data_IF_150575417032
#
_entry.id   IF_150575417032
#
_cell.length_a   1.000
_cell.length_b   1.000
_cell.length_c   1.000
_cell.angle_alpha   90.00
_cell.angle_beta   90.00
_cell.angle_gamma   90.00
#
_symmetry.space_group_name_H-M   'P 1'
#
loop_
_entity.id
_entity.type
_entity.pdbx_description
1 polymer ?
#
# COMPACT_ATOMS: atom_id res chain seq x y z
N UNK A 1 17.10 -3.96 12.54
CA UNK A 1 15.90 -3.50 12.82
C UNK A 1 14.81 -3.83 14.43
N UNK A 2 14.35 -2.82 15.12
CA UNK A 2 13.31 -3.43 16.32
C UNK A 2 12.36 -4.82 15.87
N UNK A 3 12.23 -5.77 17.01
CA UNK A 3 11.81 -6.92 17.04
C UNK A 3 10.35 -6.62 16.25
N UNK A 4 9.70 -5.73 16.71
CA UNK A 4 8.37 -5.27 16.04
C UNK A 4 8.35 -5.45 14.80
N UNK A 5 9.15 -4.28 13.86
CA UNK A 5 9.27 -4.27 12.35
C UNK A 5 9.00 -4.98 11.86
N UNK A 6 10.50 -6.51 12.11
CA UNK A 6 10.64 -7.68 11.97
C UNK A 6 8.97 -8.39 11.36
N UNK A 7 8.47 -8.52 12.77
CA UNK A 7 7.01 -9.11 12.93
C UNK A 7 6.25 -8.78 12.05
N UNK A 8 6.23 -7.13 11.60
CA UNK A 8 4.82 -6.42 11.04
C UNK A 8 5.74 -6.87 9.33
N UNK A 9 7.03 -6.38 8.74
CA UNK A 9 7.76 -6.94 8.05
C UNK A 9 6.97 -8.65 7.53
N UNK A 10 7.38 -9.42 8.69
CA UNK A 10 6.50 -11.14 7.79
C UNK A 10 5.53 -11.46 7.60
N UNK A 11 4.38 -10.60 8.50
CA UNK A 11 3.04 -10.14 7.99
C UNK A 11 2.85 -9.44 6.43
N UNK A 12 3.30 -8.41 6.35
CA UNK A 12 3.19 -7.75 5.07
C UNK A 12 3.79 -8.78 3.62
N UNK A 13 4.55 -9.56 4.00
CA UNK A 13 5.46 -10.69 3.39
C UNK A 13 4.41 -11.89 3.39
N UNK A 14 3.89 -12.64 4.33
CA UNK A 14 2.76 -13.73 3.79
C UNK A 14 2.06 -12.94 3.02
N UNK A 15 1.30 -11.85 3.53
CA UNK A 15 0.14 -11.49 2.83
C UNK A 15 0.26 -11.62 1.10
N UNK A 16 1.48 -10.77 0.85
CA UNK A 16 1.58 -10.50 -0.17
C UNK A 16 1.98 -12.11 -0.96
N UNK A 17 2.77 -13.32 -0.88
CA UNK A 17 2.84 -14.35 -1.18
C UNK A 17 1.59 -14.78 -1.39
N UNK A 18 0.78 -15.04 -0.59
CA UNK A 18 -0.38 -15.29 -0.51
C UNK A 18 -1.58 -14.87 -1.96
N UNK A 19 -1.30 -13.53 -2.00
CA UNK A 19 -1.89 -13.01 -2.96
C UNK A 19 -1.36 -13.37 -3.95
N UNK A 20 0.21 -13.15 -4.62
CA UNK A 20 0.95 -13.42 -5.39
C UNK A 20 0.53 -15.03 -5.69
N UNK A 21 0.23 -15.87 -4.98
CA UNK A 21 -0.12 -16.99 -5.05
C UNK A 21 -1.79 -17.92 -5.49
N UNK A 22 -2.62 -16.94 -5.18
CA UNK A 22 -3.79 -16.62 -5.16
C UNK A 22 -4.26 -16.46 -6.78
N UNK A 23 -3.72 -15.34 -6.95
CA UNK A 23 -3.96 -14.36 -8.45
C UNK A 23 -3.57 -14.77 -9.33
N UNK A 24 -2.73 -15.59 -9.16
CA UNK A 24 -1.80 -15.96 -10.46
C UNK A 24 -1.32 -14.78 -11.20
N UNK A 25 -0.27 -13.51 -10.26
CA UNK A 25 0.48 -12.58 -10.98
C UNK A 25 1.84 -12.86 -11.81
N UNK A 26 1.86 -12.51 -12.82
CA UNK A 26 2.80 -12.66 -13.82
C UNK A 26 4.17 -12.46 -12.94
N UNK A 27 4.82 -13.61 -12.82
CA UNK A 27 5.98 -13.86 -12.37
C UNK A 27 7.17 -12.51 -12.63
N UNK A 28 7.25 -11.88 -13.63
CA UNK A 28 8.06 -10.43 -13.94
C UNK A 28 7.73 -9.32 -12.84
N UNK A 29 6.40 -9.10 -12.48
CA UNK A 29 5.94 -8.10 -11.97
C UNK A 29 5.69 -8.46 -9.89
N UNK A 30 6.46 -9.86 -9.42
CA UNK A 30 6.49 -10.45 -8.28
C UNK A 30 7.57 -9.15 -7.34
N UNK A 31 8.38 -9.29 -7.76
CA UNK A 31 9.10 -8.26 -7.81
C UNK A 31 9.00 -6.70 -7.00
N UNK A 32 8.80 -6.22 -7.99
CA UNK A 32 7.80 -4.80 -7.96
C UNK A 32 6.38 -4.88 -6.59
N UNK A 33 5.48 -6.03 -6.98
CA UNK A 33 4.65 -6.28 -6.28
C UNK A 33 4.76 -5.96 -4.93
N UNK A 34 5.57 -7.02 -4.44
CA UNK A 34 6.84 -7.16 -2.94
C UNK A 34 7.25 -5.88 -1.81
N UNK A 35 8.16 -4.85 -3.30
CA UNK A 35 7.98 -3.79 -2.47
C UNK A 35 6.95 -2.95 -2.61
N UNK A 36 6.12 -2.92 -3.60
CA UNK A 36 4.97 -1.87 -3.56
C UNK A 36 4.07 -1.68 -2.21
N UNK A 37 3.92 -3.36 -1.40
CA UNK A 37 3.04 -3.59 -0.68
C UNK A 37 3.92 -3.32 0.75
N UNK A 38 5.36 -3.25 0.27
CA UNK A 38 5.90 -3.04 1.73
C UNK A 38 5.78 -1.11 1.62
N UNK A 39 6.23 -0.39 0.66
CA UNK A 39 6.19 1.00 1.11
C UNK A 39 4.45 1.38 0.51
N UNK A 40 3.58 1.10 0.56
CA UNK A 40 2.22 0.91 0.70
C UNK A 40 2.28 0.90 2.11
N UNK A 41 2.23 0.31 2.82
CA UNK A 41 1.93 0.01 4.35
C UNK A 41 2.81 1.03 5.13
N UNK A 42 3.73 1.43 4.71
CA UNK A 42 4.92 2.46 4.98
C UNK A 42 4.17 4.03 4.80
N UNK A 43 3.63 3.86 3.89
CA UNK A 43 2.96 5.47 3.47
C UNK A 43 1.79 5.68 4.38
N UNK A 44 1.20 4.33 4.04
CA UNK A 44 -0.09 4.65 4.73
C UNK A 44 0.01 4.58 6.53
N UNK A 45 0.63 4.18 7.08
CA UNK A 45 0.78 3.62 8.43
C UNK A 45 1.89 4.01 9.65
N UNK A 46 3.31 3.80 8.74
CA UNK A 46 4.50 3.48 8.92
C UNK A 46 4.46 2.36 10.11
N UNK A 47 4.07 1.09 9.14
CA UNK A 47 3.78 -0.01 9.63
C UNK A 47 3.24 -0.45 11.00
N UNK A 48 2.20 0.59 11.47
CA UNK A 48 1.43 0.31 12.58
C UNK A 48 0.22 -0.12 12.06
N UNK A 49 -0.48 -1.19 13.17
CA UNK A 49 -1.97 -1.57 12.89
C UNK A 49 -2.85 -1.06 14.16
N UNK A 50 -2.23 -0.78 15.48
CA UNK A 50 -2.48 -0.12 16.80
C UNK A 50 -1.42 1.25 17.05
N UNK A 51 -2.61 1.98 17.98
CA UNK A 51 -1.54 3.10 18.47
C UNK A 51 -2.40 2.93 19.60
N UNK A 52 -1.61 3.85 20.62
CA UNK A 52 -2.14 4.35 22.47
C UNK A 52 -2.70 5.56 22.66
N UNK A 53 -3.63 5.60 23.07
CA UNK A 53 -4.38 6.96 22.75
C UNK A 53 -5.05 7.02 23.74
N UNK A 54 -4.53 7.88 25.41
CA UNK A 54 -5.00 8.37 26.67
C UNK A 54 -4.94 6.92 27.42
N UNK A 55 -3.87 6.30 27.16
CA UNK A 55 -2.88 5.11 27.54
C UNK A 55 -4.02 3.88 27.41
N UNK A 56 -4.57 4.11 26.45
CA UNK A 56 -5.61 2.60 25.77
C UNK A 56 -4.66 2.23 24.61
N UNK A 57 -4.69 1.09 23.84
CA UNK A 57 -4.27 0.45 23.12
C UNK A 57 -5.81 0.24 22.10
N UNK A 58 -5.59 0.92 21.12
CA UNK A 58 -6.05 0.92 19.95
C UNK A 58 -6.15 0.64 18.89
N UNK A 59 -7.04 0.31 17.61
CA UNK A 59 -6.62 0.46 16.47
C UNK A 59 -6.00 1.67 15.77
N UNK A 60 -5.11 1.94 14.58
CA UNK A 60 -5.02 3.02 13.92
C UNK A 60 -5.90 3.56 13.20
N UNK A 61 -6.62 4.69 13.36
CA UNK A 61 -7.74 5.22 12.48
C UNK A 61 -6.97 6.63 12.14
N UNK A 62 -7.56 6.50 10.40
CA UNK A 62 -6.99 8.09 10.09
C UNK A 62 -8.15 9.10 10.57
N UNK A 63 -7.64 10.14 10.44
CA UNK A 63 -8.09 11.61 10.63
C UNK A 63 -9.19 11.69 9.85
N UNK A 64 -9.45 11.39 8.84
CA UNK A 64 -10.94 11.38 8.71
C UNK A 64 -11.86 10.45 9.16
N UNK A 65 -11.60 9.34 9.88
CA UNK A 65 -12.10 8.37 10.86
C UNK A 65 -12.92 7.53 9.40
N UNK A 66 -11.95 7.26 8.82
CA UNK A 66 -12.52 6.12 7.16
C UNK A 66 -11.88 5.14 7.25
N UNK A 67 -10.64 5.09 7.41
CA UNK A 67 -9.46 4.35 7.05
C UNK A 67 -8.95 3.43 8.51
N UNK A 68 -8.69 2.16 8.56
CA UNK A 68 -8.25 1.40 9.69
C UNK A 68 -6.60 0.70 9.50
N UNK A 69 -6.00 0.43 10.00
CA UNK A 69 -4.98 -0.23 10.51
C UNK A 69 -3.54 -0.18 9.77
N UNK A 70 -3.06 -1.34 9.59
CA UNK A 70 -1.80 -1.76 8.70
C UNK A 70 -1.75 -0.48 7.08
N UNK A 71 -2.72 -0.90 6.64
CA UNK A 71 -2.57 -0.53 5.41
C UNK A 71 -3.82 0.36 4.80
N UNK A 72 -4.25 0.83 6.16
CA UNK A 72 -5.45 2.36 6.24
C UNK A 72 -6.71 1.59 5.10
N UNK A 73 -7.37 0.57 5.75
CA UNK A 73 -8.28 0.04 4.25
C UNK A 73 -9.44 0.77 5.02
N UNK A 74 -10.07 1.58 3.48
CA UNK A 74 -11.29 2.62 3.91
C UNK A 74 -12.29 1.38 3.98
N UNK A 75 -12.93 1.36 5.80
CA UNK A 75 -14.30 0.73 5.95
C UNK A 75 -15.28 1.20 5.15
N UNK A 76 -15.51 2.61 4.60
CA UNK A 76 -16.65 3.17 3.49
C UNK A 76 -16.92 2.48 2.36
N UNK A 77 -15.72 2.40 1.70
CA UNK A 77 -15.52 2.11 0.06
C UNK A 77 -15.62 0.47 0.10
N UNK A 78 -15.01 -0.53 0.73
CA UNK A 78 -15.17 -1.84 0.86
C UNK A 78 -15.79 -2.50 1.88
N UNK A 79 -16.75 -2.20 2.14
CA UNK A 79 -17.78 -2.48 2.93
C UNK A 79 -18.94 -3.61 2.38
N UNK A 80 -18.88 -4.92 2.76
CA UNK A 80 -19.56 -5.99 2.71
C UNK A 80 -18.79 -6.42 2.04
N UNK A 81 -17.40 -6.26 1.58
CA UNK A 81 -16.02 -7.09 0.94
C UNK A 81 -15.50 -7.99 2.01
N UNK A 82 -15.12 -7.28 2.68
CA UNK A 82 -14.15 -6.98 3.95
C UNK A 82 -14.69 -7.04 5.35
N UNK A 83 -14.40 -8.15 6.18
CA UNK A 83 -15.34 -8.04 7.93
C UNK A 83 -14.58 -6.76 8.62
N UNK A 84 -15.35 -5.86 8.76
CA UNK A 84 -14.70 -4.64 9.31
C UNK A 84 -13.94 -4.84 10.60
N UNK A 85 -14.34 -5.40 11.79
CA UNK A 85 -14.20 -5.40 12.92
C UNK A 85 -12.78 -6.31 12.56
N UNK A 86 -12.56 -7.50 11.80
CA UNK A 86 -10.90 -8.03 11.60
C UNK A 86 -9.96 -6.62 10.78
N UNK A 87 -10.81 -5.79 10.07
CA UNK A 87 -9.83 -4.68 9.24
C UNK A 87 -8.73 -3.97 10.79
N UNK A 88 -9.83 -3.98 11.61
CA UNK A 88 -9.63 -2.92 12.62
C UNK A 88 -8.59 -4.05 13.38
N UNK A 89 -8.44 -4.83 14.06
CA UNK A 89 -7.97 -5.86 15.13
C UNK A 89 -7.40 -7.49 14.42
N UNK A 90 -7.22 -7.66 13.49
CA UNK A 90 -6.30 -8.44 13.15
C UNK A 90 -5.70 -8.43 12.06
N UNK A 91 -4.30 -7.90 12.37
CA UNK A 91 -3.04 -7.20 11.30
C UNK A 91 -2.59 -8.40 10.53
N UNK A 92 -3.35 -9.11 10.04
CA UNK A 92 -2.81 -10.10 8.94
C UNK A 92 -4.27 -10.22 8.08
N UNK A 93 -5.51 -9.94 8.75
CA UNK A 93 -6.47 -9.66 7.97
C UNK A 93 -6.84 -8.42 6.93
N UNK A 94 -5.75 -7.62 8.00
CA UNK A 94 -5.81 -6.26 7.42
C UNK A 94 -4.57 -6.01 6.16
N UNK A 95 -3.71 -6.67 6.70
CA UNK A 95 -2.46 -6.67 5.45
C UNK A 95 -2.92 -7.31 4.11
N UNK A 96 -4.00 -8.71 4.59
CA UNK A 96 -3.99 -9.11 3.35
C UNK A 96 -5.58 -9.06 2.39
N UNK A 97 -6.17 -8.04 2.97
CA UNK A 97 -6.94 -7.10 2.50
C UNK A 97 -6.59 -5.99 1.79
N UNK A 98 -5.36 -4.94 2.09
CA UNK A 98 -4.74 -4.01 1.77
C UNK A 98 -3.76 -4.73 0.12
N UNK A 99 -3.55 -5.92 0.22
CA UNK A 99 -2.14 -6.47 -0.74
C UNK A 99 -3.50 -7.19 -1.76
N UNK A 100 -4.59 -7.92 -1.47
CA UNK A 100 -5.67 -7.87 -2.58
C UNK A 100 -6.31 -7.04 -3.51
N UNK A 101 -6.10 -5.41 -2.73
CA UNK A 101 -6.83 -4.27 -3.51
C UNK A 101 -5.56 -3.56 -4.21
N UNK A 102 -4.71 -3.82 -3.56
CA UNK A 102 -3.12 -3.62 -4.54
C UNK A 102 -2.92 -3.91 -5.69
N UNK A 103 -3.42 -5.56 -5.70
CA UNK A 103 -3.28 -6.32 -6.85
C UNK A 103 -4.15 -6.24 -7.67
N UNK A 104 -5.78 -5.83 -7.27
CA UNK A 104 -6.78 -5.65 -8.28
C UNK A 104 -6.70 -4.09 -8.98
N UNK A 105 -5.55 -3.19 -8.52
CA UNK A 105 -5.64 -2.17 -9.07
C UNK A 105 -4.24 -1.99 -9.91
N UNK A 106 -3.38 -2.85 -9.13
CA UNK A 106 -2.27 -3.36 -10.42
C UNK A 106 -2.75 -3.79 -11.78
N UNK A 107 -3.38 -5.32 -11.52
CA UNK A 107 -3.87 -6.01 -12.70
C UNK A 107 -5.03 -5.03 -13.45
N UNK A 108 -5.99 -5.33 -12.67
CA UNK A 108 -7.14 -4.59 -14.23
C UNK A 108 -7.24 -2.62 -14.65
N UNK A 109 -6.14 -2.43 -14.04
CA UNK A 109 -6.65 -1.08 -14.18
C UNK A 109 -4.57 -0.63 -14.79
N UNK A 110 -3.73 -0.65 -13.79
CA UNK A 110 -2.81 0.01 -14.23
C UNK A 110 -1.98 -0.26 -15.01
N UNK A 111 -1.69 -1.97 -15.14
CA UNK A 111 -0.95 -2.62 -16.18
C UNK A 111 -1.33 -2.13 -17.44
N UNK A 112 -2.85 -2.53 -17.93
CA UNK A 112 -3.56 -2.55 -19.36
C UNK A 112 -3.21 -0.87 -19.86
N UNK A 113 -3.50 -0.09 -18.72
CA UNK A 113 -3.11 1.57 -19.07
C UNK A 113 -1.74 2.13 -19.51
N UNK A 114 -0.67 1.28 -19.12
CA UNK A 114 0.68 1.88 -18.72
C UNK A 114 0.87 1.06 -20.05
N UNK A 115 0.65 -0.05 -20.58
CA UNK A 115 0.93 -1.02 -21.64
C UNK A 115 0.40 0.06 -22.96
N UNK A 116 -0.36 0.37 -23.26
CA UNK A 116 -1.70 1.31 -23.80
C UNK A 116 -0.69 2.79 -23.98
N UNK A 117 0.26 3.05 -23.20
CA UNK A 117 1.23 4.08 -23.20
C UNK A 117 2.63 3.88 -23.75
N UNK A 118 2.57 2.95 -23.61
CA UNK A 118 4.10 2.84 -23.57
C UNK A 118 5.11 2.73 -22.67
N UNK A 119 4.61 2.77 -21.55
CA UNK A 119 5.42 2.91 -20.07
C UNK A 119 5.60 1.46 -19.35
N UNK A 120 6.83 1.49 -19.83
CA UNK A 120 7.37 0.13 -18.80
C UNK A 120 7.84 0.44 -17.69
N UNK A 121 8.03 1.58 -16.82
CA UNK A 121 8.75 1.53 -16.10
C UNK A 121 8.37 1.20 -14.68
N UNK A 122 8.51 0.14 -13.84
CA UNK A 122 8.38 -0.58 -12.84
C UNK A 122 7.96 0.75 -11.76
N UNK A 123 8.80 1.75 -11.40
CA UNK A 123 8.85 2.68 -10.33
C UNK A 123 7.36 3.59 -10.66
N UNK A 124 7.19 4.19 -11.92
CA UNK A 124 5.55 4.82 -11.83
C UNK A 124 4.74 3.75 -11.92
N UNK A 125 5.19 2.74 -12.36
CA UNK A 125 4.05 1.38 -11.92
C UNK A 125 3.45 1.45 -10.73
N UNK A 126 4.57 1.50 -9.60
CA UNK A 126 4.22 1.39 -8.48
C UNK A 126 3.20 2.94 -7.70
N UNK A 127 3.99 3.96 -8.38
CA UNK A 127 3.21 5.24 -7.69
C UNK A 127 2.01 5.28 -8.28
N UNK A 128 1.65 4.92 -9.76
CA UNK A 128 0.27 4.71 -10.51
C UNK A 128 -0.58 3.75 -9.71
N UNK A 129 -0.26 2.42 -9.35
CA UNK A 129 -1.06 1.93 -8.77
C UNK A 129 -1.28 2.50 -7.14
N UNK A 130 -0.34 3.15 -6.47
CA UNK A 130 -0.70 3.61 -5.22
C UNK A 130 -1.52 4.78 -5.25
N UNK A 131 -1.39 5.11 -6.30
CA UNK A 131 -2.15 6.83 -6.60
C UNK A 131 -4.13 6.76 -6.29
N UNK A 132 -4.13 5.59 -7.30
CA UNK A 132 -5.44 4.67 -7.30
C UNK A 132 -5.70 4.17 -5.76
N UNK A 133 -4.85 3.51 -4.72
CA UNK A 133 -4.76 2.81 -3.66
C UNK A 133 -5.45 3.83 -2.99
N UNK A 134 -4.78 5.10 -2.68
CA UNK A 134 -5.26 6.54 -1.99
C UNK A 134 -6.34 7.40 -2.87
N UNK A 135 -6.66 7.38 -3.48
CA UNK A 135 -7.54 8.08 -4.21
C UNK A 135 -8.70 7.75 -4.77
N UNK A 136 -8.83 6.21 -4.84
CA UNK A 136 -9.47 5.79 -6.21
C UNK A 136 -9.21 5.60 -7.42
N UNK A 137 -9.50 4.53 -8.30
CA UNK A 137 -9.29 4.20 -9.61
C UNK A 137 -9.13 5.71 -11.20
N UNK A 138 -9.83 6.41 -10.79
CA UNK A 138 -10.01 7.91 -11.44
C UNK A 138 -8.48 8.63 -11.33
N UNK A 139 -7.90 8.14 -10.58
CA UNK A 139 -6.63 8.87 -9.99
C UNK A 139 -5.59 8.41 -10.92
N UNK A 140 -5.62 7.02 -11.10
CA UNK A 140 -4.52 6.91 -12.77
C UNK A 140 -4.54 7.79 -13.46
N UNK A 141 -5.99 8.45 -13.88
CA UNK A 141 -5.44 9.47 -15.36
C UNK A 141 -4.81 10.82 -15.04
N UNK A 142 -5.30 11.23 -13.70
CA UNK A 142 -4.56 12.63 -13.06
C UNK A 142 -3.16 12.50 -12.73
N UNK A 143 -2.93 11.11 -11.89
CA UNK A 143 -1.20 10.75 -11.94
C UNK A 143 -0.27 10.67 -13.30
N UNK A 144 -1.11 10.09 -14.18
CA UNK A 144 -0.27 9.58 -15.23
C UNK A 144 -0.30 11.49 -16.05
N UNK A 145 -0.90 12.02 -15.81
CA UNK A 145 -1.05 13.40 -16.31
C UNK A 145 -0.01 14.33 -15.40
N UNK A 146 0.51 14.63 -14.50
CA UNK A 146 1.22 15.07 -13.29
C UNK A 146 2.17 14.69 -13.74
N UNK A 147 2.68 13.26 -13.82
CA UNK A 147 3.90 12.58 -14.10
C UNK A 147 4.59 12.72 -15.42
N UNK A 148 3.55 12.83 -16.54
CA UNK A 148 4.18 13.58 -17.89
C UNK A 148 4.47 15.08 -17.65
N UNK A 149 3.37 16.13 -16.94
CA UNK A 149 4.35 17.34 -16.72
C UNK A 149 4.92 17.92 -15.82
N UNK A 150 5.56 16.45 -15.48
CA UNK A 150 6.71 16.93 -14.42
C UNK A 150 6.26 17.87 -12.65
N UNK A 151 5.27 17.33 -12.54
CA UNK A 151 4.13 18.55 -11.76
C UNK A 151 3.05 17.50 -10.37
N UNK A 152 3.94 16.43 -9.70
CA UNK A 152 3.85 15.61 -8.71
C UNK A 152 2.85 16.54 -7.41
N UNK A 153 2.08 15.97 -7.08
CA UNK A 153 1.48 16.19 -5.78
C UNK A 153 2.77 15.75 -4.52
N UNK A 154 2.72 16.57 -3.24
CA UNK A 154 3.30 15.95 -1.87
C UNK A 154 3.13 14.70 -2.03
N UNK A 155 2.26 13.61 -2.25
CA UNK A 155 1.70 12.44 -1.94
C UNK A 155 2.66 11.36 -2.68
N UNK A 156 2.30 12.19 -4.16
CA UNK A 156 3.26 11.29 -4.99
C UNK A 156 4.81 11.15 -4.95
N UNK A 157 5.08 12.50 -4.06
CA UNK A 157 7.07 12.36 -4.29
C UNK A 157 6.93 12.00 -2.72
N UNK A 158 6.39 12.02 -1.50
CA UNK A 158 6.50 10.86 -0.43
C UNK A 158 6.29 9.57 -0.94
N UNK A 159 5.48 9.19 -1.50
CA UNK A 159 5.90 7.79 -2.14
C UNK A 159 6.57 7.18 -2.89
N UNK A 160 7.12 7.95 -3.79
CA UNK A 160 8.21 7.66 -4.47
C UNK A 160 9.53 7.76 -3.66
N UNK A 161 9.74 8.83 -2.80
CA UNK A 161 10.68 8.80 -1.90
C UNK A 161 10.50 7.23 -1.03
N UNK A 162 9.54 7.04 -0.23
CA UNK A 162 9.49 5.62 0.34
C UNK A 162 9.86 4.34 -0.34
N UNK A 163 9.50 4.45 -1.41
CA UNK A 163 8.94 3.23 -2.40
C UNK A 163 10.44 2.95 -2.81
N UNK A 164 11.58 4.24 -2.93
CA UNK A 164 12.90 4.04 -3.47
C UNK A 164 13.53 3.54 -1.70
N UNK A 165 13.26 4.11 -0.76
CA UNK A 165 13.78 3.18 0.38
C UNK A 165 13.54 1.92 0.79
N UNK A 166 12.37 1.64 0.55
CA UNK A 166 12.14 0.08 0.25
C UNK A 166 12.87 -0.46 -0.70
N UNK A 167 13.44 -0.22 -1.75
CA UNK A 167 14.12 -0.72 -2.65
C UNK A 167 15.46 -1.13 -2.43
N UNK A 168 15.78 0.10 -1.51
CA UNK A 168 17.31 -0.24 -0.82
C UNK A 168 17.33 -0.73 0.26
N UNK A 169 16.06 -1.29 1.27
CA UNK A 169 16.04 -2.09 2.41
C UNK A 169 16.43 -0.96 3.61
N UNK A 170 15.89 -0.08 3.25
CA UNK A 170 16.00 1.27 4.45
C UNK A 170 15.02 1.59 5.60
N UNK A 171 14.44 0.18 5.75
CA UNK A 171 13.64 0.20 7.16
C UNK A 171 13.39 0.21 8.39
N UNK A 172 15.30 1.09 8.69
CA UNK A 172 15.45 1.72 10.16
C UNK A 172 14.55 3.05 9.82
N UNK A 173 14.63 3.78 9.04
CA UNK A 173 13.96 5.12 8.42
C UNK A 173 12.33 5.18 8.77
N UNK A 174 11.53 3.82 8.66
CA UNK A 174 10.30 3.69 9.40
C UNK A 174 10.17 3.96 11.20
N UNK A 175 10.87 4.00 11.64
CA UNK A 175 10.77 4.79 13.03
C UNK A 175 11.11 6.38 13.06
N UNK A 176 11.23 7.03 11.95
CA UNK A 176 11.09 8.67 11.79
C UNK A 176 10.00 8.99 11.45
N UNK A 177 8.81 8.26 11.20
CA UNK A 177 8.01 8.36 11.52
C UNK A 177 6.73 7.89 12.40
N UNK A 178 7.23 7.20 13.45
CA UNK A 178 6.31 6.75 14.68
C UNK A 178 6.70 8.19 15.90
#
# INVERSE_FOLDING_TARGET
MPQYLSKVHQVLQNATEETISKNQQPSKHHSLYRLLVLATAWQESCWRQLEKKRDKVTYLLSYNRTSVGLMQINERVWRGLYQRDKLRWDIRYNARAGTEILDLYMKDYALTRMEAQSLSDETVLARAVYAMYNAGPDELQRFLKRYRSNSPHDIDRLFKEKYEMTQKGDFEKIALCL
#
